data_IF_658113990171
#
_entry.id   IF_658113990171
#
_cell.length_a   1.000
_cell.length_b   1.000
_cell.length_c   1.000
_cell.angle_alpha   90.00
_cell.angle_beta   90.00
_cell.angle_gamma   90.00
#
_symmetry.space_group_name_H-M   'P 1'
#
loop_
_entity.id
_entity.type
_entity.pdbx_description
1 polymer ?
#
# COMPACT_ATOMS: atom_id res chain seq x y z
N UNK A 1 -12.84 -0.59 6.01
CA UNK A 1 -12.70 -1.48 5.32
C UNK A 1 -13.78 -2.01 5.04
N UNK A 2 -14.55 -2.40 5.75
CA UNK A 2 -16.17 -2.73 5.41
C UNK A 2 -16.57 -2.80 4.16
N UNK A 3 -16.35 -1.42 3.47
CA UNK A 3 -16.67 -1.21 2.22
C UNK A 3 -16.87 -2.59 1.29
N UNK A 4 -15.46 -3.02 1.26
CA UNK A 4 -14.48 -3.60 0.27
C UNK A 4 -15.17 -5.42 0.75
N UNK A 5 -15.00 -5.06 1.93
CA UNK A 5 -15.55 -6.96 2.47
C UNK A 5 -16.98 -7.11 2.06
N UNK A 6 -17.98 -6.42 1.99
CA UNK A 6 -18.82 -6.10 1.57
C UNK A 6 -19.33 -6.66 0.34
N UNK A 7 -18.78 -5.45 -0.62
CA UNK A 7 -18.78 -5.52 -2.29
C UNK A 7 -18.36 -6.62 -2.47
N UNK A 8 -16.92 -7.73 -2.14
CA UNK A 8 -16.71 -9.11 -2.51
C UNK A 8 -17.77 -10.05 -1.98
N UNK A 9 -18.30 -9.79 -0.97
CA UNK A 9 -19.65 -10.82 -0.41
C UNK A 9 -20.67 -10.66 -1.52
N UNK A 10 -21.01 -9.11 -1.84
CA UNK A 10 -22.28 -9.15 -2.96
C UNK A 10 -21.89 -9.68 -4.32
N UNK A 11 -20.65 -9.72 -4.35
CA UNK A 11 -19.83 -9.97 -6.06
C UNK A 11 -19.33 -11.49 -5.83
N UNK A 12 -19.94 -12.00 -4.85
CA UNK A 12 -19.20 -13.87 -4.66
C UNK A 12 -17.52 -13.81 -4.92
N UNK A 13 -16.82 -12.50 -4.53
CA UNK A 13 -15.31 -12.78 -4.48
C UNK A 13 -14.95 -13.22 -2.89
N UNK A 14 -14.55 -14.18 -3.12
CA UNK A 14 -13.37 -14.63 -1.90
C UNK A 14 -12.42 -13.79 -1.74
N UNK A 15 -12.11 -13.14 -0.17
CA UNK A 15 -10.99 -12.13 -0.05
C UNK A 15 -10.10 -13.10 0.77
N UNK A 16 -8.70 -13.56 -0.01
CA UNK A 16 -7.74 -14.03 0.98
C UNK A 16 -7.47 -12.99 1.92
N UNK A 17 -7.47 -12.98 2.90
CA UNK A 17 -6.51 -12.35 4.12
C UNK A 17 -5.48 -12.85 4.44
N UNK A 18 -5.29 -13.99 4.46
CA UNK A 18 -3.52 -14.57 4.77
C UNK A 18 -2.64 -14.21 3.46
N UNK A 19 -3.06 -14.30 2.12
CA UNK A 19 -2.31 -13.83 0.91
C UNK A 19 -1.77 -12.24 0.83
N UNK A 20 -3.18 -11.28 1.82
CA UNK A 20 -3.17 -9.84 1.47
C UNK A 20 -2.11 -8.70 2.85
N UNK A 21 -1.59 -8.43 2.34
CA UNK A 21 -0.73 -7.28 2.32
C UNK A 21 -0.70 -5.93 3.00
N UNK A 22 -0.40 -5.04 3.87
CA UNK A 22 -0.18 -3.65 3.79
C UNK A 22 0.34 -3.12 2.99
N UNK A 23 0.48 -2.22 2.13
CA UNK A 23 2.14 -1.26 2.59
C UNK A 23 1.47 0.43 2.12
N UNK A 24 2.27 1.14 3.64
CA UNK A 24 1.82 2.25 3.71
C UNK A 24 2.88 3.17 3.12
N UNK A 25 2.57 4.09 2.05
CA UNK A 25 3.34 5.08 1.06
C UNK A 25 3.06 6.47 2.17
N UNK A 26 4.15 6.59 3.12
CA UNK A 26 4.24 8.20 3.36
C UNK A 26 4.82 8.72 2.96
N UNK A 27 4.39 10.21 2.09
CA UNK A 27 4.95 11.10 1.90
C UNK A 27 4.95 12.65 2.55
N UNK A 28 4.63 12.51 3.71
CA UNK A 28 5.14 12.89 4.52
C UNK A 28 6.22 13.18 5.38
N UNK A 29 6.88 14.32 5.48
CA UNK A 29 8.45 14.55 6.38
C UNK A 29 8.47 14.09 8.15
N UNK A 30 7.62 14.14 8.43
CA UNK A 30 6.98 13.23 9.78
C UNK A 30 5.95 12.59 10.08
N UNK A 31 6.34 11.40 9.49
CA UNK A 31 4.95 10.79 9.41
C UNK A 31 5.01 9.57 10.74
N UNK A 32 3.94 9.80 11.47
CA UNK A 32 3.73 8.48 12.48
C UNK A 32 3.25 7.41 11.98
N UNK A 33 3.68 6.09 12.65
CA UNK A 33 3.20 5.22 12.17
C UNK A 33 1.57 5.01 11.62
N UNK A 34 1.53 4.16 10.94
CA UNK A 34 0.07 3.49 10.71
C UNK A 34 -0.38 3.36 11.47
N UNK A 35 -1.76 3.00 11.96
CA UNK A 35 -2.22 2.07 12.86
C UNK A 35 -2.64 1.18 11.82
N UNK A 36 -2.65 -0.11 12.63
CA UNK A 36 -2.49 -1.73 11.83
C UNK A 36 -3.50 -1.66 11.43
N UNK A 37 -4.57 -2.30 9.94
CA UNK A 37 -5.48 -2.93 9.42
C UNK A 37 -5.60 -4.36 9.72
N UNK A 38 -6.92 -4.58 10.27
CA UNK A 38 -7.55 -5.75 9.85
C UNK A 38 -7.98 -5.99 8.59
N UNK A 39 -8.11 -7.40 8.12
CA UNK A 39 -8.81 -7.82 6.74
C UNK A 39 -9.82 -9.06 7.11
N UNK A 40 -11.42 -8.85 7.36
CA UNK A 40 -11.85 -10.24 7.39
C UNK A 40 -11.93 -10.63 9.18
N UNK A 41 -11.16 -9.53 10.11
CA UNK A 41 -10.93 -9.75 11.44
C UNK A 41 -9.23 -10.35 11.45
N UNK A 42 -8.96 -10.78 10.25
CA UNK A 42 -7.29 -11.11 10.45
C UNK A 42 -6.86 -10.04 10.18
N UNK A 43 -5.62 -10.16 11.24
CA UNK A 43 -4.50 -9.04 11.38
C UNK A 43 -3.50 -9.03 9.73
N UNK A 44 -3.47 -7.74 8.90
CA UNK A 44 -2.85 -7.70 7.31
C UNK A 44 -0.95 -7.39 7.90
N UNK A 45 -0.63 -8.13 7.44
CA UNK A 45 1.04 -8.12 7.16
C UNK A 45 1.51 -6.98 6.85
N UNK A 46 2.42 -5.81 7.21
CA UNK A 46 2.78 -4.53 6.80
C UNK A 46 3.91 -4.78 6.06
N UNK A 47 4.23 -4.62 4.41
CA UNK A 47 5.42 -4.88 3.55
C UNK A 47 6.11 -3.42 3.02
N UNK A 48 7.24 -3.43 2.92
CA UNK A 48 8.09 -2.17 2.37
C UNK A 48 8.19 -2.22 1.09
N UNK A 49 7.57 -3.28 0.22
CA UNK A 49 7.71 -3.62 -0.76
C UNK A 49 7.11 -4.68 -1.47
N UNK A 50 6.24 -4.98 -2.94
CA UNK A 50 5.92 -5.60 -3.38
C UNK A 50 6.13 -5.63 -4.88
N UNK A 51 5.88 -6.90 -5.56
CA UNK A 51 5.85 -6.89 -7.01
C UNK A 51 4.24 -7.35 -7.10
N UNK A 52 4.23 -5.94 -8.52
CA UNK A 52 3.12 -5.90 -9.53
C UNK A 52 3.11 -5.79 -10.67
N UNK A 53 2.87 -6.95 -11.71
CA UNK A 53 2.86 -7.08 -13.11
C UNK A 53 4.21 -7.18 -13.53
N UNK A 54 5.40 -7.25 -12.84
CA UNK A 54 6.48 -7.21 -13.17
C UNK A 54 7.52 -6.24 -12.57
N UNK A 55 6.87 -5.43 -12.16
CA UNK A 55 7.44 -3.93 -11.24
C UNK A 55 7.06 -4.00 -9.75
N UNK A 56 8.44 -3.74 -9.39
CA UNK A 56 8.78 -3.97 -8.03
C UNK A 56 8.31 -2.40 -7.14
N UNK A 57 7.22 -2.02 -6.37
CA UNK A 57 6.67 -0.83 -6.08
C UNK A 57 7.52 -1.00 -4.16
N UNK A 58 7.95 0.02 -4.23
CA UNK A 58 8.69 0.23 -2.82
C UNK A 58 8.27 1.16 -1.72
N UNK A 59 7.74 0.99 -0.23
CA UNK A 59 7.92 2.24 0.24
C UNK A 59 8.89 3.32 0.29
N UNK A 60 9.92 3.91 0.28
CA UNK A 60 11.15 4.75 0.09
C UNK A 60 10.59 5.02 -1.49
N UNK A 61 10.16 5.96 -1.41
CA UNK A 61 9.55 6.98 -3.03
C UNK A 61 10.61 8.30 -2.83
N UNK A 62 12.13 7.51 -3.16
CA UNK A 62 12.97 8.96 -3.38
C UNK A 62 12.56 10.11 -4.55
N UNK A 63 12.22 11.04 -3.80
CA UNK A 63 11.57 12.13 -5.33
C UNK A 63 13.22 12.58 -5.90
N UNK A 64 13.42 12.22 -6.61
CA UNK A 64 14.38 12.96 -7.69
C UNK A 64 13.87 13.76 -8.42
N UNK A 65 14.33 14.86 -7.56
CA UNK A 65 13.71 16.35 -8.53
C UNK A 65 14.77 16.43 -9.67
N UNK A 66 13.90 16.21 -10.54
CA UNK A 66 14.53 16.90 -11.79
C UNK A 66 14.71 18.21 -11.87
N UNK A 67 15.98 18.77 -11.32
CA UNK A 67 16.24 20.28 -11.26
C UNK A 67 16.66 20.39 -12.70
N UNK A 68 16.15 21.21 -13.96
CA UNK A 68 16.80 21.41 -14.90
C UNK A 68 17.65 22.57 -14.68
N UNK A 69 18.66 22.59 -14.19
CA UNK A 69 20.09 23.57 -14.51
C UNK A 69 20.23 23.85 -15.75
N UNK A 70 19.00 24.72 -16.18
CA UNK A 70 19.37 25.20 -17.44
C UNK A 70 20.23 26.77 -17.29
N UNK A 71 21.61 26.83 -16.60
CA UNK A 71 22.23 27.89 -16.64
C UNK A 71 22.28 28.64 -18.15
N UNK A 72 21.95 29.57 -18.11
CA UNK A 72 22.22 30.61 -19.18
C UNK A 72 23.31 31.18 -18.69
#
# INVERSE_FOLDING_TARGET
MDHLATWCGENHLELNALKTVEMVVDVRKNAAPPAPITLCDSPVTAVESFRFLGTIIAQDLKSKKHSRGCSS
#
